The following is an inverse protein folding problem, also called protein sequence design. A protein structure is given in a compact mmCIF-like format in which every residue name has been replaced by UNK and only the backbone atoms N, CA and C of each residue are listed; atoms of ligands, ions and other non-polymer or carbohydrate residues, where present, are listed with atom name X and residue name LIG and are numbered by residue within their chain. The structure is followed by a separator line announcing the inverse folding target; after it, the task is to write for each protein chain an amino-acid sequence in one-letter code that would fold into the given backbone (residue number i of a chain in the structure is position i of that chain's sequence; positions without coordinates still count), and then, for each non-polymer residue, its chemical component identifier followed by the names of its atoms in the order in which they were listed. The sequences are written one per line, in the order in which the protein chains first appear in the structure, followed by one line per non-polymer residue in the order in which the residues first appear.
data_IF_682389934564
#
_entry.id   IF_682389934564
#
_cell.length_a   1.000
_cell.length_b   1.000
_cell.length_c   1.000
_cell.angle_alpha   90.00
_cell.angle_beta   90.00
_cell.angle_gamma   90.00
#
_symmetry.space_group_name_H-M   'P 1'
#
loop_
_entity.id
_entity.type
_entity.pdbx_description
1 polymer ?
#
# COMPACT_ATOMS: atom_id res chain seq x y z
N UNK A 1 5.47 0.11 -20.44
CA UNK A 1 7.04 0.58 -19.63
C UNK A 1 6.82 0.66 -18.19
N UNK A 2 5.15 0.68 -17.73
CA UNK A 2 5.38 1.16 -16.29
C UNK A 2 4.94 -0.62 -16.04
N UNK A 3 4.24 -0.97 -16.79
CA UNK A 3 4.04 -2.54 -15.72
C UNK A 3 5.04 -3.20 -15.96
N UNK A 4 6.18 -3.03 -17.29
CA UNK A 4 7.69 -3.61 -17.15
C UNK A 4 8.54 -3.63 -15.68
N UNK A 5 8.27 -1.90 -15.29
CA UNK A 5 8.97 -1.62 -14.05
C UNK A 5 8.48 -2.13 -12.68
N UNK A 6 7.08 -2.40 -12.90
CA UNK A 6 6.24 -3.27 -11.66
C UNK A 6 6.75 -3.79 -11.29
N UNK A 7 6.62 -5.19 -12.52
CA UNK A 7 7.60 -6.42 -12.50
C UNK A 7 9.08 -6.19 -12.61
N UNK A 8 9.49 -5.91 -12.81
CA UNK A 8 10.93 -5.71 -12.54
C UNK A 8 11.27 -5.33 -10.70
N UNK A 9 10.23 -4.30 -10.13
CA UNK A 9 10.65 -4.53 -9.17
C UNK A 9 10.11 -5.50 -7.87
N UNK A 10 9.19 -6.66 -8.60
CA UNK A 10 8.76 -7.74 -7.84
C UNK A 10 9.58 -8.35 -7.78
N UNK A 11 10.54 -8.47 -8.75
CA UNK A 11 11.72 -9.22 -8.99
C UNK A 11 12.93 -9.11 -8.43
N UNK A 12 13.35 -7.77 -8.64
CA UNK A 12 14.22 -7.49 -8.62
C UNK A 12 15.14 -5.79 -7.71
N UNK A 13 13.85 -5.61 -6.76
CA UNK A 13 13.23 -5.01 -5.89
C UNK A 13 13.68 -3.22 -6.22
N UNK A 14 13.34 -2.15 -5.45
CA UNK A 14 13.30 -0.85 -5.45
C UNK A 14 14.55 0.00 -6.22
N UNK A 15 15.93 -0.53 -5.19
CA UNK A 15 16.63 -0.11 -5.32
C UNK A 15 17.61 -0.59 -6.56
N UNK A 16 17.41 -1.30 -7.30
CA UNK A 16 17.90 -2.17 -8.26
C UNK A 16 17.36 -1.48 -9.33
N UNK A 17 15.86 -0.41 -9.43
CA UNK A 17 15.60 0.30 -10.33
C UNK A 17 16.39 1.07 -10.99
N UNK A 18 17.03 1.13 -12.38
CA UNK A 18 17.63 2.22 -13.30
C UNK A 18 16.88 1.61 -14.83
N UNK A 19 17.16 3.21 -15.55
CA UNK A 19 17.23 3.29 -17.10
C UNK A 19 17.64 2.34 -18.11
N UNK A 20 18.81 2.12 -17.25
CA UNK A 20 19.28 1.11 -18.15
C UNK A 20 19.15 -0.60 -17.69
N UNK A 21 18.84 -0.59 -16.55
CA UNK A 21 18.19 -1.97 -15.86
C UNK A 21 16.94 -2.43 -16.38
N UNK A 22 15.64 -1.33 -16.32
CA UNK A 22 14.89 -1.32 -17.05
C UNK A 22 14.27 -1.32 -18.74
N UNK A 23 15.61 -0.99 -19.16
CA UNK A 23 15.68 -1.07 -20.71
C UNK A 23 16.34 -2.20 -21.39
N UNK A 24 17.40 -2.92 -20.62
CA UNK A 24 17.49 -4.02 -20.49
C UNK A 24 16.42 -5.58 -20.62
N UNK A 25 15.66 -5.36 -19.85
CA UNK A 25 14.47 -6.14 -19.56
C UNK A 25 13.41 -5.85 -20.56
N UNK A 26 13.06 -4.86 -20.99
CA UNK A 26 12.49 -4.40 -22.31
C UNK A 26 13.22 -4.84 -23.65
N UNK A 27 13.97 -5.07 -23.79
CA UNK A 27 14.87 -5.53 -25.02
C UNK A 27 15.01 -4.34 -25.84
N UNK A 28 14.88 -3.10 -25.24
CA UNK A 28 15.32 -1.87 -25.83
C UNK A 28 16.78 -0.95 -25.50
N UNK A 29 17.06 -0.17 -26.12
CA UNK A 29 18.44 0.50 -25.43
C UNK A 29 17.83 1.64 -24.48
N UNK A 30 18.75 2.16 -23.61
CA UNK A 30 18.45 3.08 -22.19
C UNK A 30 18.11 4.55 -23.14
N UNK A 31 18.71 4.89 -24.54
CA UNK A 31 17.80 6.30 -24.60
C UNK A 31 16.58 6.03 -25.06
N UNK A 32 16.27 4.82 -25.22
CA UNK A 32 14.98 4.80 -25.83
C UNK A 32 14.01 5.11 -24.89
N UNK A 33 14.22 4.72 -23.88
CA UNK A 33 13.36 5.14 -22.54
C UNK A 33 13.18 6.81 -22.35
N UNK A 34 14.12 7.39 -22.92
CA UNK A 34 13.69 9.11 -22.15
C UNK A 34 12.53 9.24 -23.27
N UNK A 35 12.25 8.53 -24.15
CA UNK A 35 10.96 8.83 -24.96
C UNK A 35 9.60 8.96 -23.75
N UNK A 36 9.85 8.30 -22.60
CA UNK A 36 8.75 7.80 -22.19
C UNK A 36 8.39 9.07 -20.48
N UNK A 37 9.83 8.86 -20.23
CA UNK A 37 10.29 9.10 -18.93
C UNK A 37 11.19 10.39 -19.13
N UNK A 38 11.80 11.45 -18.23
CA UNK A 38 12.33 12.64 -18.10
C UNK A 38 13.65 12.55 -17.35
N UNK A 39 13.47 11.56 -16.62
CA UNK A 39 14.25 11.10 -15.68
C UNK A 39 14.31 9.66 -14.75
N UNK A 40 15.32 9.09 -14.16
CA UNK A 40 15.16 7.83 -13.05
C UNK A 40 14.31 8.31 -12.04
N UNK A 41 14.15 9.71 -11.66
CA UNK A 41 13.45 10.28 -10.56
C UNK A 41 11.35 9.78 -11.16
N UNK A 42 11.42 10.72 -12.08
CA UNK A 42 10.49 10.69 -12.74
C UNK A 42 9.80 9.40 -13.02
N UNK A 43 10.90 8.58 -13.54
CA UNK A 43 10.35 6.96 -13.69
C UNK A 43 9.32 6.41 -12.15
N UNK A 44 10.75 6.98 -11.66
CA UNK A 44 10.40 6.23 -9.90
C UNK A 44 8.71 6.82 -9.39
N UNK A 45 8.42 7.80 -9.67
CA UNK A 45 7.28 8.80 -9.27
C UNK A 45 6.09 8.16 -9.93
N UNK A 46 6.03 8.03 -11.56
CA UNK A 46 5.38 7.56 -11.97
C UNK A 46 4.78 5.51 -11.46
N UNK A 47 6.45 5.01 -11.43
CA UNK A 47 5.35 4.05 -10.76
C UNK A 47 5.14 3.99 -9.35
N UNK A 48 5.15 4.85 -8.22
CA UNK A 48 4.67 5.04 -7.00
C UNK A 48 3.20 5.16 -7.10
N UNK A 49 3.26 6.51 -8.34
CA UNK A 49 1.82 6.94 -8.21
C UNK A 49 0.65 5.48 -9.06
N UNK A 50 1.49 4.63 -9.92
CA UNK A 50 0.86 3.56 -10.64
C UNK A 50 0.38 2.62 -9.37
N UNK A 51 1.13 2.67 -8.24
CA UNK A 51 1.43 1.06 -7.06
C UNK A 51 0.16 2.23 -5.82
N UNK A 52 0.00 3.24 -5.80
CA UNK A 52 -0.98 3.92 -5.18
C UNK A 52 -2.12 3.75 -5.98
N UNK A 53 -2.46 3.32 -7.00
CA UNK A 53 -3.76 3.62 -7.91
C UNK A 53 -4.06 2.07 -7.94
N UNK A 54 -2.82 1.43 -7.97
CA UNK A 54 -3.39 -0.72 -7.59
C UNK A 54 -3.89 -0.95 -6.50
N UNK A 55 -3.23 -0.07 -4.89
CA UNK A 55 -3.76 -0.36 -4.02
C UNK A 55 -5.24 0.72 -3.33
N UNK A 56 -5.47 1.48 -4.15
CA UNK A 56 -6.46 1.76 -4.01
C UNK A 56 -7.67 1.34 -4.74
N UNK A 57 -7.37 0.98 -5.64
CA UNK A 57 -8.31 -0.09 -6.54
C UNK A 57 -8.48 -1.14 -6.39
N UNK A 58 -7.65 -2.45 -5.30
CA UNK A 58 -7.78 -3.12 -4.81
C UNK A 58 -8.55 -2.97 -3.08
N UNK A 59 -8.11 -2.33 -2.80
CA UNK A 59 -9.26 -2.29 -1.38
C UNK A 59 -10.86 -1.92 -1.59
N UNK A 60 -10.61 -0.49 -2.75
CA UNK A 60 -12.25 -0.64 -3.32
C UNK A 60 -13.05 -1.91 -3.64
N UNK A 61 -12.55 -2.35 -4.76
CA UNK A 61 -12.54 -3.73 -4.67
C UNK A 61 -13.08 -4.94 -3.72
N UNK A 62 -12.17 -5.41 -2.57
CA UNK A 62 -12.60 -6.40 -1.93
C UNK A 62 -13.34 -5.19 -0.71
N UNK A 63 -13.45 -4.11 -0.62
CA UNK A 63 -14.49 -3.45 0.48
C UNK A 63 -16.26 -3.42 -0.23
N UNK A 64 -15.96 -3.45 -1.61
CA UNK A 64 -17.29 -3.60 -2.17
C UNK A 64 -18.63 -4.41 -1.73
N UNK A 65 -19.17 -3.86 -1.29
CA UNK A 65 -20.96 -4.35 -0.84
C UNK A 65 -20.52 -5.04 0.88
N UNK A 66 -19.69 -4.46 1.39
CA UNK A 66 -19.04 -5.04 2.52
C UNK A 66 -19.12 -3.88 3.50
N UNK A 67 -19.30 -4.09 4.74
CA UNK A 67 -19.30 -3.43 5.77
C UNK A 67 -18.56 -3.62 7.14
N UNK A 68 -18.15 -2.74 8.13
CA UNK A 68 -17.71 -2.83 9.33
C UNK A 68 -16.66 -3.99 9.69
N UNK A 69 -16.98 -4.71 10.40
CA UNK A 69 -16.02 -5.83 10.37
C UNK A 69 -15.52 -6.56 9.06
N UNK A 70 -16.66 -7.07 8.55
CA UNK A 70 -16.70 -7.71 7.53
C UNK A 70 -15.54 -7.07 6.32
N UNK A 71 -15.81 -6.11 6.49
CA UNK A 71 -14.59 -4.89 5.07
C UNK A 71 -13.67 -4.65 5.12
N UNK A 72 -13.49 -4.69 7.08
CA UNK A 72 -11.83 -4.43 7.37
C UNK A 72 -10.93 -5.79 7.41
N UNK A 73 -12.06 -6.82 7.77
CA UNK A 73 -11.06 -8.19 7.75
C UNK A 73 -10.56 -8.22 6.45
N UNK A 74 -11.66 -7.89 5.02
CA UNK A 74 -11.17 -8.32 3.98
C UNK A 74 -10.10 -7.46 3.46
N UNK A 75 -10.19 -6.17 3.59
CA UNK A 75 -8.83 -5.17 3.34
C UNK A 75 -7.95 -4.82 3.66
N UNK A 76 -8.27 -6.00 5.44
CA UNK A 76 -7.10 -5.97 5.96
C UNK A 76 -5.66 -6.96 5.39
N UNK A 77 -6.70 -8.19 5.05
CA UNK A 77 -6.30 -9.39 4.55
C UNK A 77 -5.82 -9.02 3.25
N UNK A 78 -6.35 -8.06 2.02
CA UNK A 78 -5.82 -8.14 0.59
C UNK A 78 -4.52 -7.10 0.61
N UNK A 79 -4.05 -6.27 2.01
CA UNK A 79 -3.22 -5.54 2.22
C UNK A 79 -2.18 -6.28 2.32
N UNK A 80 -2.68 -6.86 3.32
CA UNK A 80 -1.03 -8.43 3.72
C UNK A 80 -1.20 -8.96 2.54
N UNK A 81 -2.09 -9.52 1.84
CA UNK A 81 -1.94 -10.56 0.32
C UNK A 81 -0.84 -10.02 -0.56
N UNK A 82 -0.79 -8.63 -0.84
CA UNK A 82 -0.82 -7.66 -1.72
C UNK A 82 0.35 -7.36 -1.21
N UNK A 83 1.26 -7.02 -0.65
CA UNK A 83 3.19 -7.55 0.53
C UNK A 83 3.76 -8.14 0.30
N UNK A 84 2.88 -9.48 -0.02
CA UNK A 84 3.87 -11.08 0.36
C UNK A 84 4.16 -11.22 -1.48
N UNK A 85 2.55 -10.81 -2.38
CA UNK A 85 2.70 -11.05 -4.00
C UNK A 85 3.56 -9.73 -4.55
N UNK A 86 3.52 -8.75 -3.73
CA UNK A 86 4.23 -7.69 -4.45
C UNK A 86 5.10 -7.15 -3.82
N UNK A 87 6.14 -8.02 -3.36
CA UNK A 87 7.22 -7.14 -2.15
C UNK A 87 8.21 -5.66 -2.97
N UNK A 88 8.34 -5.81 -3.54
CA UNK A 88 8.72 -4.68 -4.51
C UNK A 88 7.85 -3.89 -4.78
N UNK A 89 6.46 -3.74 -5.45
CA UNK A 89 5.55 -2.68 -5.46
C UNK A 89 5.12 -2.02 -3.61
N UNK A 90 5.38 -2.96 -2.77
CA UNK A 90 5.21 -3.10 -1.18
C UNK A 90 6.23 -1.88 -0.65
N UNK A 91 7.72 -2.38 -1.08
CA UNK A 91 8.37 -1.19 -0.99
C UNK A 91 8.15 -0.02 -1.26
N UNK A 92 7.50 0.60 -2.72
CA UNK A 92 7.96 1.49 -3.51
C UNK A 92 6.85 2.17 -2.70
N UNK A 93 5.58 1.65 -2.28
CA UNK A 93 4.63 2.48 -1.46
C UNK A 93 5.29 3.17 0.02
N UNK A 94 5.69 2.11 0.83
CA UNK A 94 6.22 2.19 2.13
C UNK A 94 7.04 2.97 2.18
N UNK A 95 7.99 3.44 1.12
CA UNK A 95 9.47 4.25 1.15
C UNK A 95 9.38 5.95 0.86
N UNK A 96 8.22 6.70 1.44
CA UNK A 96 7.97 7.67 1.35
C UNK A 96 9.27 8.44 1.81
N UNK A 97 9.17 10.10 0.90
CA UNK A 97 10.74 10.79 0.79
C UNK A 97 10.27 11.59 2.81
N UNK A 98 11.01 11.88 2.87
CA UNK A 98 11.40 12.61 4.44
C UNK A 98 11.06 14.13 3.65
N UNK A 99 10.04 14.80 4.58
CA UNK A 99 9.85 16.26 3.71
C UNK A 99 9.24 16.06 2.21
N UNK A 100 8.04 16.06 1.92
CA UNK A 100 7.13 15.83 0.73
C UNK A 100 7.80 16.97 0.11
N UNK A 101 8.08 17.20 -0.95
CA UNK A 101 8.48 17.85 -2.07
C UNK A 101 7.35 18.25 -3.37
N UNK A 102 6.84 17.12 -3.34
CA UNK A 102 5.75 16.50 -4.66
C UNK A 102 4.31 16.67 -3.93
N UNK A 103 3.68 18.12 -3.98
CA UNK A 103 1.92 17.70 -4.39
C UNK A 103 1.32 17.27 -4.48
N UNK A 104 1.46 16.32 -5.52
CA UNK A 104 0.37 15.21 -6.33
C UNK A 104 0.91 14.26 -5.46
N UNK A 105 2.23 13.97 -5.58
CA UNK A 105 2.28 12.39 -4.94
C UNK A 105 2.04 12.44 -3.33
N UNK A 106 2.12 13.56 -2.68
CA UNK A 106 1.25 13.76 -1.62
C UNK A 106 -0.12 13.79 -1.31
N UNK A 107 -1.13 14.42 -2.39
CA UNK A 107 -2.20 13.86 -2.54
C UNK A 107 -2.61 12.77 -3.00
N UNK A 108 -1.95 11.83 -3.70
CA UNK A 108 -2.03 10.52 -3.92
C UNK A 108 -2.01 9.75 -2.80
N UNK A 109 -1.44 9.83 -1.68
CA UNK A 109 -0.71 8.92 -0.76
C UNK A 109 -1.96 8.81 0.52
N UNK A 110 -2.35 10.70 0.62
CA UNK A 110 -3.47 10.93 1.15
C UNK A 110 -4.87 10.09 0.58
N UNK A 111 -5.17 10.03 -0.47
CA UNK A 111 -6.27 9.55 -1.40
C UNK A 111 -6.05 8.21 -0.83
N UNK A 112 -5.04 7.31 -0.89
CA UNK A 112 -5.04 5.97 -0.41
C UNK A 112 -5.50 5.64 0.83
N UNK A 113 -6.00 6.56 1.96
CA UNK A 113 -6.89 6.40 2.55
C UNK A 113 -8.52 6.26 2.27
N UNK A 114 -8.52 6.57 1.60
CA UNK A 114 -10.06 7.16 0.79
C UNK A 114 -10.57 5.93 1.39
N UNK A 115 -10.26 5.01 0.24
CA UNK A 115 -11.08 3.16 0.50
C UNK A 115 -11.44 2.59 2.06
N UNK A 116 -10.35 2.99 3.04
CA UNK A 116 -10.78 3.08 4.46
C UNK A 116 -11.28 3.61 4.92
N UNK A 117 -11.13 4.96 4.70
CA UNK A 117 -12.33 5.97 5.37
C UNK A 117 -13.78 5.83 5.16
N UNK A 118 -13.91 5.45 3.57
CA UNK A 118 -15.04 4.78 3.53
C UNK A 118 -16.13 3.81 3.92
N UNK A 119 -15.27 3.13 4.61
CA UNK A 119 -15.43 1.66 5.25
C UNK A 119 -15.47 2.12 6.80
N UNK A 120 -14.62 2.71 7.52
CA UNK A 120 -14.69 3.46 8.63
C UNK A 120 -15.92 4.36 8.77
N UNK A 121 -16.69 4.69 7.97
CA UNK A 121 -18.14 5.83 7.69
C UNK A 121 -18.94 4.59 8.37
N UNK A 122 -19.05 2.88 7.99
CA UNK A 122 -19.92 2.16 8.61
C UNK A 122 -20.34 1.99 9.90
N UNK A 123 -18.81 2.69 10.94
CA UNK A 123 -18.33 2.78 12.30
C UNK A 123 -19.03 3.85 12.85
N UNK A 124 -19.74 4.98 11.80
CA UNK A 124 -20.01 6.33 12.51
C UNK A 124 -18.62 7.50 12.23
N UNK A 125 -17.61 7.16 12.17
CA UNK A 125 -16.17 7.53 11.99
C UNK A 125 -16.08 9.04 10.82
N UNK A 126 -16.30 9.94 11.07
CA UNK A 126 -16.10 10.71 9.51
C UNK A 126 -14.85 11.65 9.63
N UNK A 127 -14.56 12.47 8.67
CA UNK A 127 -13.28 13.36 8.77
C UNK A 127 -12.36 13.23 9.73
N UNK A 128 -11.83 13.68 10.45
CA UNK A 128 -10.37 13.89 10.72
C UNK A 128 -10.41 12.37 11.85
N UNK A 129 -12.16 12.08 12.57
CA UNK A 129 -11.40 10.87 13.03
C UNK A 129 -11.41 9.62 12.22
N UNK A 130 -11.82 9.74 11.27
CA UNK A 130 -11.82 8.48 10.01
C UNK A 130 -10.53 8.52 9.57
N UNK A 131 -9.83 9.42 9.13
CA UNK A 131 -8.75 9.61 8.98
C UNK A 131 -7.17 9.30 10.03
N UNK A 132 -7.75 9.64 11.12
CA UNK A 132 -6.56 9.27 11.95
C UNK A 132 -7.03 7.26 12.48
N UNK A 133 -7.95 6.76 12.52
CA UNK A 133 -8.22 5.35 12.52
C UNK A 133 -7.82 5.04 11.44
N UNK A 134 -7.76 5.75 10.24
CA UNK A 134 -7.16 5.01 9.17
C UNK A 134 -5.18 4.60 9.14
N UNK A 135 -5.18 5.30 9.61
CA UNK A 135 -3.74 5.90 9.91
C UNK A 135 -3.35 4.64 11.50
N UNK A 136 -4.01 4.61 12.33
CA UNK A 136 -3.74 3.57 13.00
C UNK A 136 -4.05 2.31 12.32
N UNK A 137 -4.95 1.82 11.98
CA UNK A 137 -4.84 0.43 10.96
C UNK A 137 -3.79 0.91 9.52
N UNK A 138 -3.14 1.44 9.24
CA UNK A 138 -1.87 1.37 7.94
C UNK A 138 -0.88 0.74 9.20
N UNK A 139 -0.68 1.76 10.36
CA UNK A 139 0.71 1.48 11.44
C UNK A 139 0.60 -0.03 11.91
N UNK A 140 -0.60 -0.42 12.60
CA UNK A 140 -0.71 -1.89 12.79
C UNK A 140 -0.49 -2.78 11.99
N UNK A 141 -1.37 -2.38 10.33
CA UNK A 141 -0.65 -3.60 9.20
C UNK A 141 0.22 -3.39 8.89
N UNK A 142 1.11 -2.50 8.37
CA UNK A 142 2.32 -2.28 7.75
C UNK A 142 3.31 -2.33 8.61
N UNK A 143 3.44 -2.53 10.19
CA UNK A 143 4.08 -2.99 11.33
C UNK A 143 4.38 -4.64 11.39
N UNK A 144 2.97 -5.07 11.10
CA UNK A 144 2.67 -6.30 11.37
C UNK A 144 3.46 -7.23 10.28
N UNK A 145 2.88 -7.01 8.58
CA UNK A 145 3.35 -6.80 7.49
C UNK A 145 5.08 -7.17 7.48
N UNK A 146 5.21 -6.34 8.17
CA UNK A 146 7.55 -6.01 7.89
C UNK A 146 8.17 -6.50 8.90
N UNK A 147 7.53 -6.87 10.42
CA UNK A 147 7.50 -8.20 11.16
C UNK A 147 7.90 -9.67 10.42
N UNK A 148 6.65 -9.82 9.38
CA UNK A 148 6.56 -11.07 9.03
C UNK A 148 7.13 -11.32 7.50
N UNK A 149 7.31 -9.96 7.12
CA UNK A 149 8.19 -10.11 5.64
C UNK A 149 9.66 -10.34 6.21
N UNK A 150 10.10 -10.01 7.27
CA UNK A 150 11.63 -9.99 7.73
C UNK A 150 11.92 -11.12 8.67
N UNK A 151 11.09 -12.30 8.43
CA UNK A 151 11.25 -13.53 9.39
C UNK A 151 11.09 -13.28 10.94
N UNK A 152 10.88 -12.31 11.46
CA UNK A 152 10.81 -11.90 13.21
C UNK A 152 9.88 -12.63 13.94
N UNK A 153 8.72 -13.18 12.62
CA UNK A 153 7.08 -13.65 13.57
C UNK A 153 7.93 -15.60 12.84
N UNK A 154 9.01 -16.12 12.77
CA UNK A 154 9.58 -17.25 12.28
C UNK A 154 8.96 -18.66 13.59
N UNK A 155 8.18 -19.27 12.96
CA UNK A 155 7.47 -20.15 14.29
C UNK A 155 6.32 -19.55 14.89
N UNK A 156 6.11 -18.55 14.61
CA UNK A 156 4.50 -18.39 15.12
C UNK A 156 3.56 -18.48 13.77
N UNK A 157 2.17 -18.37 14.57
CA UNK A 157 0.91 -18.99 14.08
C UNK A 157 0.55 -17.43 13.19
N UNK A 158 0.96 -16.54 12.81
CA UNK A 158 0.87 -15.40 12.04
C UNK A 158 -0.77 -14.73 11.50
N UNK A 159 -1.37 -16.35 11.20
CA UNK A 159 -3.05 -16.05 10.60
C UNK A 159 -3.59 -15.76 12.04
N UNK A 160 -3.25 -16.63 13.16
CA UNK A 160 -4.03 -16.30 14.28
C UNK A 160 -3.70 -14.88 14.57
N UNK A 161 -1.86 -14.47 14.95
CA UNK A 161 -2.19 -13.05 15.43
C UNK A 161 -2.52 -12.34 14.76
N UNK A 162 -2.40 -12.45 13.28
CA UNK A 162 -2.98 -11.00 12.67
C UNK A 162 -4.33 -11.06 12.52
N UNK A 163 -5.14 -12.22 12.49
CA UNK A 163 -6.56 -11.96 13.15
C UNK A 163 -7.35 -11.19 13.94
N UNK A 164 -6.29 -12.05 15.51
CA UNK A 164 -6.62 -10.99 16.36
C UNK A 164 -6.62 -9.99 16.67
N UNK A 165 -5.33 -9.31 15.95
CA UNK A 165 -5.04 -8.09 15.67
C UNK A 165 -5.79 -7.30 15.25
N UNK A 166 -6.40 -7.67 13.81
CA UNK A 166 -7.74 -6.74 13.24
C UNK A 166 -8.90 -6.61 13.67
N UNK A 167 -9.13 -7.82 14.54
CA UNK A 167 -10.29 -8.03 15.15
C UNK A 167 -10.36 -6.73 16.36
N UNK A 168 -9.06 -7.06 16.94
CA UNK A 168 -9.14 -6.21 18.29
C UNK A 168 -9.33 -4.26 17.87
N UNK A 169 -8.64 -4.47 16.46
CA UNK A 169 -8.55 -2.84 16.05
C UNK A 169 -10.21 -2.50 15.37
N UNK A 170 -10.57 -3.50 14.91
CA UNK A 170 -12.57 -3.06 14.60
C UNK A 170 -12.96 -2.54 15.74
N UNK A 171 -12.70 -3.51 16.72
CA UNK A 171 -13.69 -3.58 17.70
C UNK A 171 -13.66 -2.45 18.74
N UNK A 172 -12.36 -1.67 18.75
CA UNK A 172 -11.86 -0.18 19.11
C UNK A 172 -12.62 0.70 18.26
N UNK A 173 -13.33 0.48 17.13
CA UNK A 173 -13.58 1.45 16.44
C UNK A 173 -15.21 1.46 17.23
N UNK A 174 -15.96 0.63 17.43
CA UNK A 174 -17.44 0.13 18.09
C UNK A 174 -17.41 1.15 19.05
N UNK A 175 -16.20 1.60 20.22
CA UNK A 175 -16.10 1.85 21.32
C UNK A 175 -16.11 3.32 21.14
N UNK A 176 -15.62 3.87 19.89
CA UNK A 176 -15.36 5.54 19.60
C UNK A 176 -16.63 6.67 19.41
N UNK A 177 -17.70 5.94 19.32
CA UNK A 177 -18.71 6.72 19.24
C UNK A 177 -19.46 6.97 20.50
N UNK A 178 -19.08 6.28 21.95
CA UNK A 178 -19.67 6.44 22.75
C UNK A 178 -18.76 7.44 24.07
N UNK A 179 -18.07 8.28 23.58
CA UNK A 179 -17.73 9.35 24.10
C UNK A 179 -17.55 10.58 23.60
#
# INVERSE_FOLDING_TARGET
MVSAALTFLDREGWDALTINALANQLGTKGPSLYNHVQSLDDLRRTVRMRVIDDIIGMLNTVGEGRSRDDAVMAMASAYRSYAHHHPGRYSAFTRMPLGGDDPEYTAATHAAAGPVIAVLASYGLDGENAFYAALEFWSALHGFVLLEMTGVMDGVDTDAVFTDMVVRLARGMDERDSA
#
